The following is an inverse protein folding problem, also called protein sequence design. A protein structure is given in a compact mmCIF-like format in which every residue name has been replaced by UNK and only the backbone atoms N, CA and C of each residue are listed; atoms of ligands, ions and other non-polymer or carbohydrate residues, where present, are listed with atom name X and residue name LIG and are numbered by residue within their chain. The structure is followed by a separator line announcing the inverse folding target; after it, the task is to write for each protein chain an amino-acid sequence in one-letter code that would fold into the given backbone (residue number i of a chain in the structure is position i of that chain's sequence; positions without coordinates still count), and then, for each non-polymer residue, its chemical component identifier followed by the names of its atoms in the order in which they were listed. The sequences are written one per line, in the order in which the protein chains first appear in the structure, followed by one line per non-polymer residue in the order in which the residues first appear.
data_IF_139166075959
#
_entry.id   IF_139166075959
#
_cell.length_a   1.000
_cell.length_b   1.000
_cell.length_c   1.000
_cell.angle_alpha   90.00
_cell.angle_beta   90.00
_cell.angle_gamma   90.00
#
_symmetry.space_group_name_H-M   'P 1'
#
loop_
_entity.id
_entity.type
_entity.pdbx_description
1 polymer ?
#
# COMPACT_ATOMS: atom_id res chain seq x y z
N UNK A 1 -9.23 -14.06 39.03
CA UNK A 1 -8.35 -12.90 39.08
C UNK A 1 -9.04 -11.65 37.93
N UNK A 2 -9.18 -11.01 38.46
CA UNK A 2 -10.22 -9.67 38.37
C UNK A 2 -9.24 -8.97 37.24
N UNK A 3 -8.94 -8.95 35.86
CA UNK A 3 -8.52 -8.35 34.74
C UNK A 3 -8.76 -7.30 34.52
N UNK A 4 -10.48 -6.62 34.98
CA UNK A 4 -10.69 -5.82 34.19
C UNK A 4 -10.87 -4.04 35.61
N UNK A 5 -10.38 -4.06 36.79
CA UNK A 5 -10.52 -2.97 37.51
C UNK A 5 -10.05 -1.93 36.99
N UNK A 6 -8.52 -1.69 36.25
CA UNK A 6 -8.22 -1.23 35.84
C UNK A 6 -8.27 -0.52 34.24
N UNK A 7 -8.99 -0.79 33.65
CA UNK A 7 -9.69 -0.33 32.37
C UNK A 7 -10.10 0.88 32.71
N UNK A 8 -10.02 2.22 31.74
CA UNK A 8 -10.50 3.17 32.19
C UNK A 8 -11.89 3.42 31.00
N UNK A 9 -12.59 2.58 30.77
CA UNK A 9 -13.77 2.43 29.34
C UNK A 9 -14.73 2.09 30.44
N UNK A 10 -15.90 2.04 29.74
CA UNK A 10 -17.54 1.42 30.29
C UNK A 10 -17.55 0.22 29.56
N UNK A 11 -18.37 -0.79 29.87
CA UNK A 11 -18.51 -2.15 29.67
C UNK A 11 -18.85 -2.06 28.13
N UNK A 12 -20.22 -0.98 28.21
CA UNK A 12 -20.47 -0.84 26.50
C UNK A 12 -19.76 0.23 25.90
N UNK A 13 -18.65 0.92 26.26
CA UNK A 13 -18.10 1.42 25.42
C UNK A 13 -16.59 -0.04 24.83
N UNK A 14 -16.40 -0.74 25.78
CA UNK A 14 -15.67 -2.31 25.46
C UNK A 14 -16.75 -2.69 24.42
N UNK A 15 -17.86 -3.13 24.40
CA UNK A 15 -18.46 -4.05 23.79
C UNK A 15 -18.99 -3.39 22.35
N UNK A 16 -18.69 -1.91 22.22
CA UNK A 16 -19.10 -1.02 20.85
C UNK A 16 -17.69 -1.23 20.15
N UNK A 17 -16.38 -1.06 21.02
CA UNK A 17 -15.00 -1.04 20.26
C UNK A 17 -15.11 -2.91 19.49
N UNK A 18 -15.36 -3.77 20.48
CA UNK A 18 -15.18 -5.29 19.72
C UNK A 18 -16.16 -5.13 19.14
N UNK A 19 -17.26 -5.08 18.90
CA UNK A 19 -18.28 -5.30 17.92
C UNK A 19 -17.73 -4.28 16.27
N UNK A 20 -17.30 -3.18 16.66
CA UNK A 20 -16.60 -2.56 15.43
C UNK A 20 -15.63 -3.11 15.08
N UNK A 21 -14.57 -3.48 15.82
CA UNK A 21 -13.31 -4.63 15.19
C UNK A 21 -13.80 -6.22 14.47
N UNK A 22 -14.85 -6.40 14.76
CA UNK A 22 -15.57 -7.55 14.48
C UNK A 22 -16.16 -7.26 12.86
N UNK A 23 -16.69 -6.62 13.05
CA UNK A 23 -17.10 -5.84 11.41
C UNK A 23 -16.21 -5.21 10.85
N UNK A 24 -15.13 -4.60 10.93
CA UNK A 24 -14.21 -4.44 10.36
C UNK A 24 -12.99 -5.78 10.21
N UNK A 25 -13.00 -6.32 10.75
CA UNK A 25 -12.21 -7.29 9.99
C UNK A 25 -12.90 -8.81 9.86
N UNK A 26 -13.98 -8.26 8.93
CA UNK A 26 -15.00 -9.37 8.32
C UNK A 26 -14.27 -9.93 7.30
N UNK A 27 -14.17 -10.74 6.74
CA UNK A 27 -13.70 -11.52 5.62
C UNK A 27 -13.76 -11.27 4.16
N UNK A 28 -15.44 -10.90 3.85
CA UNK A 28 -15.72 -10.21 2.77
C UNK A 28 -15.63 -8.72 2.68
N UNK A 29 -15.37 -7.92 3.66
CA UNK A 29 -14.98 -6.32 3.41
C UNK A 29 -13.50 -6.05 3.06
N UNK A 30 -13.34 -5.08 2.25
CA UNK A 30 -12.73 -3.99 1.73
C UNK A 30 -12.03 -2.91 2.91
N UNK A 31 -11.93 -3.58 4.11
CA UNK A 31 -11.42 -2.46 5.51
C UNK A 31 -10.37 -3.26 6.09
N UNK A 32 -9.87 -4.44 5.43
CA UNK A 32 -8.78 -5.17 6.17
C UNK A 32 -7.80 -5.72 5.39
N UNK A 33 -6.46 -6.10 5.44
CA UNK A 33 -5.79 -6.53 4.60
C UNK A 33 -4.30 -6.81 5.67
N UNK A 34 -4.17 -8.30 5.53
CA UNK A 34 -3.39 -9.57 6.05
C UNK A 34 -2.19 -9.23 5.60
N UNK A 35 -0.61 -8.38 6.54
CA UNK A 35 0.47 -9.13 5.75
C UNK A 35 1.20 -10.09 6.67
N UNK A 36 1.58 -11.11 7.08
CA UNK A 36 2.31 -11.98 7.84
C UNK A 36 1.13 -12.10 8.84
N UNK A 37 1.83 -11.61 10.11
CA UNK A 37 0.91 -11.57 11.21
C UNK A 37 -0.22 -10.49 11.77
N UNK A 38 0.29 -9.48 10.97
CA UNK A 38 -0.53 -7.86 11.47
C UNK A 38 -1.48 -7.99 10.28
N UNK A 39 -2.43 -7.54 10.84
CA UNK A 39 -3.95 -7.12 10.11
C UNK A 39 -3.50 -5.37 9.97
N UNK A 40 -3.66 -5.00 9.01
CA UNK A 40 -4.06 -3.58 8.69
C UNK A 40 -5.75 -3.62 9.18
N UNK A 41 -6.17 -2.67 9.37
CA UNK A 41 -7.79 -2.37 9.28
C UNK A 41 -7.77 -0.93 9.37
N UNK A 42 -8.90 -0.64 8.11
CA UNK A 42 -8.52 1.22 7.89
C UNK A 42 -10.14 1.17 7.37
N UNK A 43 -10.70 2.42 7.53
CA UNK A 43 -12.32 3.11 7.42
C UNK A 43 -12.28 4.42 7.78
N UNK A 44 -13.14 5.04 6.99
CA UNK A 44 -13.19 6.59 6.82
C UNK A 44 -14.73 6.72 7.35
N UNK A 45 -14.65 8.12 8.36
CA UNK A 45 -16.10 8.64 8.83
C UNK A 45 -17.12 8.95 7.97
N UNK A 46 -16.88 8.44 6.37
CA UNK A 46 -18.03 8.52 5.84
C UNK A 46 -18.48 7.44 5.20
N UNK A 47 -18.08 6.11 5.41
CA UNK A 47 -18.35 5.07 5.27
C UNK A 47 -18.31 4.40 3.86
N UNK A 48 -17.68 5.17 3.36
CA UNK A 48 -17.38 5.21 1.68
C UNK A 48 -16.47 3.72 1.31
N UNK A 49 -17.51 2.37 1.03
CA UNK A 49 -16.67 1.32 0.41
C UNK A 49 -16.12 1.08 -0.70
N UNK A 50 -16.31 2.18 -1.35
CA UNK A 50 -15.84 2.26 -2.65
C UNK A 50 -14.56 3.11 -2.95
N UNK A 51 -14.29 4.15 -2.00
CA UNK A 51 -12.94 4.25 -1.54
C UNK A 51 -12.27 3.39 -0.65
N UNK A 52 -12.74 2.73 0.08
CA UNK A 52 -11.91 1.81 0.62
C UNK A 52 -11.69 0.48 0.18
N UNK A 53 -12.24 0.46 -0.61
CA UNK A 53 -11.88 -0.73 -2.10
C UNK A 53 -10.74 -0.44 -2.75
N UNK A 54 -10.60 1.12 -3.29
CA UNK A 54 -9.98 1.64 -4.13
C UNK A 54 -8.24 1.72 -3.42
N UNK A 55 -8.50 2.25 -2.63
CA UNK A 55 -7.30 2.21 -1.65
C UNK A 55 -6.85 1.10 -0.90
N UNK A 56 -7.27 -0.23 -0.68
CA UNK A 56 -6.96 -1.16 -0.86
C UNK A 56 -6.31 -2.00 -2.01
N UNK A 57 -6.31 -1.94 -2.95
CA UNK A 57 -6.22 -2.27 -3.75
C UNK A 57 -4.89 -1.51 -5.08
N UNK A 58 -4.62 -0.39 -4.72
CA UNK A 58 -3.77 0.96 -4.51
C UNK A 58 -2.37 0.29 -3.73
N UNK A 59 -2.90 0.85 -1.97
CA UNK A 59 -1.93 0.43 -1.28
C UNK A 59 -1.62 -0.86 -0.66
N UNK A 60 -2.01 -2.45 -0.78
CA UNK A 60 -2.00 -3.21 -0.38
C UNK A 60 -1.92 -4.75 -1.04
N UNK A 61 -2.97 -4.71 -2.38
CA UNK A 61 -3.32 -5.80 -3.05
C UNK A 61 -2.65 -5.68 -4.71
N UNK A 62 -2.60 -4.67 -4.73
CA UNK A 62 -3.03 -4.75 -6.10
C UNK A 62 -4.17 -5.29 -7.02
N UNK A 63 -4.16 -4.98 -8.17
CA UNK A 63 -5.63 -5.88 -9.07
C UNK A 63 -5.39 -7.13 -9.20
N UNK A 64 -6.36 -7.82 -9.48
CA UNK A 64 -6.10 -9.63 -9.10
C UNK A 64 -5.05 -10.28 -10.24
N UNK A 65 -5.48 -9.35 -11.65
CA UNK A 65 -4.90 -10.06 -12.39
C UNK A 65 -3.23 -9.49 -12.53
N UNK A 66 -2.87 -8.82 -11.87
CA UNK A 66 -1.56 -8.65 -11.68
C UNK A 66 -0.43 -9.71 -11.06
N UNK A 67 -0.94 -10.62 -10.39
CA UNK A 67 -0.13 -11.37 -9.93
C UNK A 67 0.44 -12.33 -11.08
N UNK A 68 -0.55 -12.45 -12.01
CA UNK A 68 0.17 -13.37 -13.04
C UNK A 68 1.14 -13.09 -14.09
N UNK A 69 1.61 -11.70 -13.63
CA UNK A 69 2.44 -10.93 -14.53
C UNK A 69 3.97 -10.71 -13.61
N UNK A 70 3.68 -11.63 -12.44
CA UNK A 70 5.35 -12.25 -12.21
C UNK A 70 5.92 -13.58 -12.38
N UNK A 71 5.38 -14.28 -13.55
CA UNK A 71 6.08 -15.69 -13.60
C UNK A 71 6.36 -15.46 -14.81
N UNK A 72 7.64 -14.78 -15.32
CA UNK A 72 8.55 -14.80 -16.65
C UNK A 72 8.71 -16.32 -17.38
N UNK A 73 8.12 -16.40 -17.08
CA UNK A 73 7.96 -18.46 -18.30
C UNK A 73 7.66 -17.46 -19.93
N UNK A 74 8.55 -17.53 -20.52
CA UNK A 74 8.79 -17.52 -22.01
C UNK A 74 8.19 -18.70 -22.39
N UNK A 75 6.97 -18.88 -22.81
CA UNK A 75 6.10 -19.95 -23.32
C UNK A 75 5.65 -19.29 -25.07
N UNK A 76 5.82 -18.75 -25.96
CA UNK A 76 5.77 -18.70 -27.10
C UNK A 76 4.36 -18.81 -27.68
N UNK A 77 3.57 -19.29 -27.26
CA UNK A 77 2.14 -20.10 -27.45
C UNK A 77 1.10 -18.89 -27.26
N UNK A 78 1.00 -17.82 -25.83
CA UNK A 78 -0.41 -17.15 -25.99
C UNK A 78 -0.11 -15.84 -25.64
N UNK A 79 0.70 -15.48 -26.68
CA UNK A 79 0.75 -13.75 -26.61
C UNK A 79 -0.14 -12.90 -27.36
N UNK A 80 -0.95 -13.67 -27.76
CA UNK A 80 -2.69 -12.75 -27.74
C UNK A 80 -3.45 -13.17 -26.53
N UNK A 81 -3.58 -13.74 -25.81
CA UNK A 81 -4.22 -13.70 -24.54
C UNK A 81 -3.34 -12.62 -23.45
N UNK A 82 -1.91 -12.64 -23.98
CA UNK A 82 -1.26 -12.07 -22.14
C UNK A 82 -1.43 -10.32 -22.86
N UNK A 83 -1.61 -10.18 -24.30
CA UNK A 83 -1.35 -8.99 -24.68
C UNK A 83 -3.16 -8.28 -24.00
N UNK A 84 -4.60 -9.03 -24.31
CA UNK A 84 -5.54 -8.97 -23.71
C UNK A 84 -5.65 -8.42 -22.33
N UNK A 85 -5.45 -9.78 -21.58
CA UNK A 85 -5.09 -9.18 -20.21
C UNK A 85 -4.46 -7.96 -19.41
N UNK A 86 -3.52 -7.50 -20.47
CA UNK A 86 -2.31 -6.46 -19.88
C UNK A 86 -3.59 -5.04 -20.17
N UNK A 87 -4.46 -5.34 -21.26
CA UNK A 87 -4.92 -3.88 -21.77
C UNK A 87 -5.97 -3.96 -20.45
N UNK A 88 -6.75 -4.72 -20.23
CA UNK A 88 -7.72 -4.80 -18.92
C UNK A 88 -7.34 -4.39 -17.72
N UNK A 89 -5.98 -5.03 -17.43
CA UNK A 89 -5.99 -4.61 -16.06
C UNK A 89 -5.18 -2.85 -16.03
N UNK A 90 -4.74 -2.41 -17.62
CA UNK A 90 -4.32 -1.01 -17.91
C UNK A 90 -5.66 -0.22 -17.65
N UNK A 91 -6.59 -0.63 -17.85
CA UNK A 91 -7.80 0.11 -17.76
C UNK A 91 -8.08 -0.15 -16.33
N UNK A 92 -8.54 -0.98 -15.26
CA UNK A 92 -8.58 -1.09 -14.10
C UNK A 92 -8.01 -0.51 -13.34
N UNK A 93 -6.78 -0.15 -13.26
CA UNK A 93 -5.57 0.55 -12.95
C UNK A 93 -6.15 1.93 -12.71
N UNK A 94 -6.54 2.26 -14.23
CA UNK A 94 -7.05 3.72 -14.62
C UNK A 94 -8.14 4.23 -13.72
N UNK A 95 -9.17 3.23 -13.90
CA UNK A 95 -10.13 3.19 -12.80
C UNK A 95 -9.82 3.60 -11.36
N UNK A 96 -8.97 2.63 -10.90
CA UNK A 96 -8.77 2.57 -9.26
C UNK A 96 -8.11 4.50 -8.82
N UNK A 97 -7.16 4.85 -10.21
CA UNK A 97 -6.63 6.12 -9.97
C UNK A 97 -7.55 7.22 -9.89
N UNK A 98 -8.39 6.95 -10.92
CA UNK A 98 -9.46 7.67 -10.98
C UNK A 98 -10.36 7.98 -10.16
N UNK A 99 -10.91 7.05 -9.45
CA UNK A 99 -11.88 7.10 -8.24
C UNK A 99 -10.84 7.64 -6.91
N UNK A 100 -9.75 7.44 -6.49
CA UNK A 100 -9.16 7.93 -5.75
C UNK A 100 -8.36 9.44 -5.71
N UNK A 101 -8.31 9.81 -7.15
CA UNK A 101 -8.01 11.38 -7.83
C UNK A 101 -9.95 12.00 -7.69
N UNK A 102 -10.72 11.40 -7.67
CA UNK A 102 -12.19 11.74 -7.77
C UNK A 102 -12.13 12.45 -5.99
N UNK A 103 -12.18 10.87 -5.05
CA UNK A 103 -12.08 11.30 -3.98
C UNK A 103 -11.40 12.62 -3.11
N UNK A 104 -10.23 13.17 -4.09
CA UNK A 104 -9.51 14.05 -3.41
C UNK A 104 -10.53 15.92 -3.82
N UNK A 105 -10.68 15.55 -5.02
CA UNK A 105 -11.53 16.37 -5.79
C UNK A 105 -13.28 16.46 -5.07
N UNK A 106 -13.99 15.80 -4.64
CA UNK A 106 -15.20 15.82 -4.30
C UNK A 106 -14.99 16.93 -2.52
N UNK A 107 -14.66 18.12 -2.91
CA UNK A 107 -14.88 19.13 -1.86
C UNK A 107 -16.70 19.54 -2.18
N UNK A 108 -17.70 18.55 -1.21
CA UNK A 108 -18.49 18.84 -0.60
C UNK A 108 -18.50 19.91 -0.05
N UNK A 109 -18.83 21.27 -0.54
CA UNK A 109 -19.50 22.59 0.42
C UNK A 109 -20.11 22.73 1.41
N UNK A 110 -20.85 21.79 2.13
CA UNK A 110 -21.59 22.15 3.22
C UNK A 110 -21.88 20.98 4.62
N UNK A 111 -20.30 20.55 4.45
CA UNK A 111 -20.01 19.58 5.32
C UNK A 111 -19.21 19.82 6.67
N UNK A 112 -19.48 20.09 7.57
CA UNK A 112 -18.93 20.55 8.91
C UNK A 112 -17.39 19.66 8.70
N UNK A 113 -15.84 20.66 8.50
CA UNK A 113 -14.87 19.79 7.78
C UNK A 113 -14.10 19.28 8.81
N UNK A 114 -14.38 19.36 9.94
CA UNK A 114 -13.47 18.83 11.57
C UNK A 114 -13.62 17.30 11.64
N UNK A 115 -14.81 16.97 11.62
CA UNK A 115 -14.77 15.71 11.78
C UNK A 115 -15.58 14.70 10.84
N UNK A 116 -15.89 15.31 8.92
CA UNK A 116 -16.70 14.31 8.24
C UNK A 116 -15.46 13.64 7.15
N UNK A 117 -14.33 14.10 7.20
CA UNK A 117 -13.16 13.36 6.37
C UNK A 117 -12.18 12.88 6.68
N UNK A 118 -12.35 12.45 7.62
CA UNK A 118 -11.61 11.90 8.65
C UNK A 118 -11.07 10.17 8.05
N UNK A 119 -9.84 9.74 7.80
CA UNK A 119 -9.27 8.33 7.86
C UNK A 119 -8.52 7.49 8.59
N UNK A 120 -8.76 6.54 9.07
CA UNK A 120 -8.19 6.03 10.15
C UNK A 120 -7.54 4.82 9.86
N UNK A 121 -6.27 4.44 10.49
CA UNK A 121 -5.78 3.22 9.93
C UNK A 121 -5.09 2.56 11.06
N UNK A 122 -4.89 1.42 11.25
CA UNK A 122 -4.88 0.67 12.83
C UNK A 122 -4.26 -0.91 12.48
N UNK A 123 -3.41 -0.68 13.08
CA UNK A 123 -2.39 -2.49 12.60
C UNK A 123 -2.65 -2.96 13.81
N UNK A 124 -3.14 -4.39 14.03
CA UNK A 124 -3.19 -5.74 14.99
C UNK A 124 -2.26 -6.50 14.78
N UNK A 125 -1.57 -6.90 15.77
CA UNK A 125 -0.61 -8.25 15.85
C UNK A 125 -1.02 -9.11 16.85
N UNK A 126 -1.01 -10.63 16.61
CA UNK A 126 -1.11 -11.72 17.74
C UNK A 126 0.06 -11.23 19.03
N UNK A 127 0.06 -11.18 20.29
CA UNK A 127 0.66 -11.04 21.03
C UNK A 127 0.71 -12.50 22.13
N UNK A 128 0.73 -13.80 21.94
CA UNK A 128 0.30 -14.25 22.63
C UNK A 128 -1.32 -15.14 22.67
N UNK A 129 -1.70 -14.55 24.39
CA UNK A 129 -2.95 -14.43 24.53
C UNK A 129 -3.63 -13.31 24.45
N UNK A 130 -2.92 -12.12 23.79
CA UNK A 130 -3.41 -10.55 23.77
C UNK A 130 -3.39 -10.11 22.01
N UNK A 131 -4.00 -8.91 21.84
CA UNK A 131 -3.27 -8.54 20.24
C UNK A 131 -2.88 -7.16 20.72
N UNK A 132 -1.58 -6.98 20.29
CA UNK A 132 -1.30 -5.76 20.51
C UNK A 132 -1.45 -4.42 18.88
N UNK A 133 -1.28 -3.41 19.24
CA UNK A 133 -2.02 -2.40 18.77
C UNK A 133 -0.18 -2.00 18.44
N UNK A 134 0.24 -2.23 16.68
CA UNK A 134 1.25 -1.63 16.10
C UNK A 134 1.73 -0.18 15.58
N UNK A 135 0.45 -0.09 15.07
CA UNK A 135 0.14 1.10 14.26
C UNK A 135 -1.28 2.17 14.69
N UNK A 136 -1.17 3.15 14.81
CA UNK A 136 -2.52 3.92 15.37
C UNK A 136 -1.95 4.98 14.07
N UNK A 137 -2.82 5.06 12.73
CA UNK A 137 -3.24 6.95 12.44
C UNK A 137 -4.36 7.31 11.92
N UNK A 138 -4.40 7.79 12.15
CA UNK A 138 -5.30 9.22 11.70
C UNK A 138 -5.12 10.23 11.11
N UNK A 139 -5.78 10.67 9.65
CA UNK A 139 -5.96 11.68 8.95
C UNK A 139 -7.17 12.08 8.08
N UNK A 140 -6.66 13.14 7.33
CA UNK A 140 -7.95 13.15 6.50
C UNK A 140 -8.06 12.50 5.23
N UNK A 141 -8.81 12.42 4.76
CA UNK A 141 -9.30 11.12 2.90
C UNK A 141 -7.94 11.62 2.35
N UNK A 142 -7.72 13.48 2.10
CA UNK A 142 -7.17 13.78 0.75
C UNK A 142 -5.96 13.92 1.60
N UNK A 143 -5.46 13.66 2.49
CA UNK A 143 -4.06 13.92 3.33
C UNK A 143 -3.25 12.30 3.11
N UNK A 144 -4.27 11.15 2.74
CA UNK A 144 -3.83 9.90 2.93
C UNK A 144 -3.67 9.36 1.61
N UNK A 145 -5.38 9.81 1.26
CA UNK A 145 -5.11 9.09 -0.51
C UNK A 145 -3.94 9.95 -1.29
N UNK A 146 -4.06 11.54 -1.11
CA UNK A 146 -3.24 12.23 -1.81
C UNK A 146 -1.64 11.67 -1.82
N UNK A 147 -1.04 11.26 -0.29
CA UNK A 147 0.23 10.74 -0.29
C UNK A 147 0.24 9.53 -0.88
N UNK A 148 -0.82 8.50 -0.77
CA UNK A 148 -0.94 7.07 -1.82
C UNK A 148 -0.60 7.66 -3.14
N UNK A 149 -1.17 8.32 -3.71
CA UNK A 149 -1.29 9.01 -5.45
C UNK A 149 0.20 9.29 -5.47
N UNK A 150 0.81 10.34 -4.46
CA UNK A 150 2.36 10.15 -4.58
C UNK A 150 3.43 9.38 -5.25
N UNK A 151 3.03 8.11 -4.09
CA UNK A 151 3.56 7.14 -3.89
C UNK A 151 3.74 6.54 -5.15
N UNK A 152 2.25 6.35 -5.93
CA UNK A 152 2.38 5.50 -6.77
C UNK A 152 2.94 6.90 -7.83
N UNK A 153 2.98 7.43 -7.82
CA UNK A 153 3.75 8.44 -8.82
C UNK A 153 5.37 8.52 -8.89
N UNK A 154 5.79 7.89 -7.67
CA UNK A 154 7.54 8.28 -7.20
C UNK A 154 7.95 6.97 -7.71
N UNK A 155 7.14 5.38 -7.71
CA UNK A 155 7.21 4.27 -8.08
C UNK A 155 6.33 4.29 -9.86
N UNK A 156 6.46 5.19 -10.57
CA UNK A 156 6.39 5.32 -11.88
C UNK A 156 7.49 5.20 -12.40
N UNK A 157 8.44 4.60 -13.22
CA UNK A 157 9.07 4.73 -14.66
C UNK A 157 8.71 4.23 -15.64
N UNK A 158 9.48 5.44 -16.25
CA UNK A 158 9.69 4.92 -18.21
C UNK A 158 10.28 3.76 -18.59
N UNK A 159 9.50 3.01 -19.14
CA UNK A 159 10.25 1.59 -19.68
C UNK A 159 9.85 1.85 -21.56
N UNK A 160 10.76 0.90 -22.17
CA UNK A 160 10.86 0.78 -23.60
C UNK A 160 9.78 0.64 -24.30
N UNK A 161 9.01 -0.07 -23.13
CA UNK A 161 7.53 -0.91 -23.82
C UNK A 161 6.51 0.54 -23.49
N UNK A 162 6.81 0.96 -22.36
CA UNK A 162 5.70 2.06 -21.60
C UNK A 162 5.57 3.41 -22.72
N UNK A 163 6.07 3.76 -23.72
CA UNK A 163 6.46 4.95 -24.34
C UNK A 163 4.90 5.51 -24.86
N UNK A 164 3.87 4.32 -24.89
CA UNK A 164 2.76 5.13 -25.35
C UNK A 164 1.16 5.31 -24.75
N UNK A 165 1.54 5.05 -23.35
CA UNK A 165 0.75 5.01 -22.54
C UNK A 165 1.04 5.75 -21.08
N UNK A 166 2.05 7.02 -21.09
CA UNK A 166 2.12 7.57 -19.89
C UNK A 166 1.57 8.05 -18.93
N UNK A 167 0.09 8.09 -18.86
CA UNK A 167 -0.70 8.82 -18.53
C UNK A 167 -0.81 8.14 -17.10
N UNK A 168 -1.05 7.40 -16.94
CA UNK A 168 -1.64 6.32 -15.63
C UNK A 168 -0.27 5.49 -15.19
N UNK A 169 0.38 5.71 -13.86
CA UNK A 169 1.04 4.77 -13.08
C UNK A 169 0.57 3.56 -12.88
N UNK A 170 1.57 2.53 -12.72
CA UNK A 170 0.69 1.32 -12.07
C UNK A 170 1.29 1.15 -11.01
N UNK A 171 0.26 0.23 -10.38
CA UNK A 171 -0.05 -0.18 -8.98
C UNK A 171 1.28 -0.70 -8.43
N UNK A 172 1.58 0.06 -7.88
CA UNK A 172 2.59 -0.83 -6.79
C UNK A 172 2.60 -0.84 -5.31
N UNK A 173 1.72 -2.04 -4.59
CA UNK A 173 0.96 -2.00 -3.67
C UNK A 173 2.41 -2.84 -2.58
N UNK A 174 2.25 -2.74 -1.59
CA UNK A 174 3.31 -3.01 -0.69
C UNK A 174 3.45 -4.63 -0.94
N UNK A 175 2.35 -4.97 -1.09
CA UNK A 175 2.67 -6.59 -1.15
C UNK A 175 3.57 -7.16 -2.16
N UNK A 176 3.54 -6.67 -3.47
CA UNK A 176 4.26 -6.64 -4.54
C UNK A 176 5.80 -6.16 -4.65
N UNK A 177 6.14 -5.00 -3.71
CA UNK A 177 7.32 -4.11 -3.44
C UNK A 177 7.98 -5.40 -2.30
N UNK A 178 7.24 -5.87 -1.47
CA UNK A 178 7.75 -6.74 -0.76
C UNK A 178 8.31 -8.26 -1.46
N UNK A 179 7.24 -8.90 -2.11
CA UNK A 179 7.84 -10.25 -3.00
C UNK A 179 9.04 -9.74 -3.30
N UNK A 180 9.25 -8.44 -4.59
CA UNK A 180 10.14 -8.24 -4.96
C UNK A 180 11.62 -7.91 -4.57
N UNK A 181 11.82 -7.79 -3.13
CA UNK A 181 12.48 -7.60 -2.71
C UNK A 181 13.16 -9.33 -1.65
N UNK A 182 12.40 -9.62 -1.00
CA UNK A 182 12.16 -10.65 -0.56
C UNK A 182 11.92 -11.71 -1.31
N UNK A 183 13.18 -12.97 -0.63
CA UNK A 183 12.88 -14.41 -1.11
C UNK A 183 12.03 -15.79 -1.01
N UNK A 184 11.54 -14.93 0.50
CA UNK A 184 10.19 -15.67 0.93
C UNK A 184 8.72 -15.34 0.36
N UNK A 185 7.98 -16.12 -0.34
CA UNK A 185 6.80 -16.33 -1.07
C UNK A 185 6.10 -16.32 0.10
N UNK A 186 5.81 -16.64 1.60
CA UNK A 186 5.46 -16.51 2.47
C UNK A 186 5.56 -15.14 3.41
N UNK A 187 4.61 -14.29 3.64
CA UNK A 187 4.67 -13.02 3.92
C UNK A 187 4.49 -13.09 5.28
N UNK A 188 4.43 -13.96 6.34
CA UNK A 188 5.18 -14.32 7.18
C UNK A 188 6.15 -14.19 7.94
N UNK A 189 7.10 -14.40 7.20
CA UNK A 189 8.65 -14.16 6.85
C UNK A 189 9.43 -13.25 6.70
N UNK A 190 8.50 -12.10 6.00
CA UNK A 190 8.86 -10.80 5.93
C UNK A 190 9.17 -9.68 7.05
N UNK A 191 9.87 -9.57 7.42
CA UNK A 191 10.39 -8.41 8.23
C UNK A 191 9.18 -7.24 8.44
N UNK A 192 8.31 -7.62 9.75
CA UNK A 192 6.89 -6.56 9.82
C UNK A 192 7.61 -5.33 10.15
N UNK A 193 8.96 -5.04 10.89
CA UNK A 193 9.05 -3.64 11.28
C UNK A 193 8.84 -3.03 9.52
N UNK A 194 9.93 -3.66 8.72
CA UNK A 194 10.11 -3.09 7.11
C UNK A 194 8.49 -2.59 6.31
N UNK A 195 7.51 -3.48 6.59
CA UNK A 195 6.37 -3.73 5.94
C UNK A 195 5.79 -1.89 6.97
N UNK A 196 5.91 -2.15 8.17
CA UNK A 196 4.91 -1.10 8.86
C UNK A 196 5.52 0.04 8.69
N UNK A 197 6.99 0.63 8.38
CA UNK A 197 7.63 1.65 8.30
C UNK A 197 7.57 2.02 6.52
N UNK A 198 7.11 1.28 5.63
CA UNK A 198 6.89 1.48 4.31
C UNK A 198 5.68 2.16 4.39
N UNK A 199 4.53 1.18 5.10
CA UNK A 199 2.68 1.46 5.33
C UNK A 199 3.20 3.43 6.05
N UNK A 200 3.80 3.54 6.98
CA UNK A 200 4.10 4.31 7.08
C UNK A 200 4.90 5.71 6.75
N UNK A 201 5.48 5.24 5.73
CA UNK A 201 6.22 6.31 4.64
C UNK A 201 5.14 6.47 3.59
N UNK A 202 4.45 5.78 3.17
CA UNK A 202 3.41 6.17 2.24
C UNK A 202 2.40 6.70 2.58
N UNK A 203 1.63 6.34 4.21
CA UNK A 203 1.07 7.34 4.53
C UNK A 203 0.78 8.72 4.67
N UNK A 204 2.49 8.94 5.28
CA UNK A 204 2.77 10.00 5.61
C UNK A 204 3.72 11.32 4.58
N UNK A 205 3.76 10.63 3.76
CA UNK A 205 4.48 11.01 2.76
C UNK A 205 6.12 11.33 2.83
N UNK A 206 6.17 10.14 3.78
CA UNK A 206 7.70 10.14 4.89
C UNK A 206 8.89 9.54 3.72
N UNK A 207 10.41 9.74 3.61
CA UNK A 207 10.85 8.63 2.81
C UNK A 207 11.02 7.30 3.01
N UNK A 208 11.42 6.19 2.07
CA UNK A 208 11.39 5.40 2.26
C UNK A 208 12.35 4.84 3.47
N UNK A 209 12.35 3.07 4.18
CA UNK A 209 12.68 3.23 5.25
C UNK A 209 14.31 2.54 4.44
N UNK A 210 15.42 2.90 5.63
CA UNK A 210 16.73 2.75 4.60
C UNK A 210 16.81 1.06 4.35
N UNK A 211 16.07 0.07 5.52
CA UNK A 211 16.31 -1.14 5.16
C UNK A 211 15.77 -1.63 4.28
N UNK A 212 14.78 -1.32 3.38
CA UNK A 212 13.87 -1.45 2.54
C UNK A 212 14.91 -0.87 1.24
N UNK A 213 15.68 -0.25 0.43
CA UNK A 213 16.87 0.39 -0.13
C UNK A 213 18.03 -1.18 0.11
N UNK A 214 18.32 -1.75 1.00
CA UNK A 214 19.39 -2.63 1.48
C UNK A 214 18.67 -3.89 0.89
N UNK A 215 17.68 -4.01 1.33
CA UNK A 215 17.06 -5.29 0.67
C UNK A 215 16.75 -5.83 -0.70
N UNK A 216 16.65 -4.27 -1.42
CA UNK A 216 16.06 -4.19 -2.52
C UNK A 216 17.83 -4.55 -3.40
N UNK A 217 18.90 -3.85 -2.86
CA UNK A 217 20.33 -3.96 -3.36
C UNK A 217 20.72 -5.41 -3.15
N UNK A 218 20.53 -5.90 -1.56
CA UNK A 218 20.71 -7.87 -1.59
C UNK A 218 20.31 -8.05 -2.31
N UNK A 219 18.55 -8.28 -3.05
CA UNK A 219 18.29 -8.83 -3.91
C UNK A 219 18.58 -9.02 -5.19
N UNK A 220 19.19 -7.79 -5.21
CA UNK A 220 19.43 -7.68 -7.11
C UNK A 220 21.24 -8.75 -7.28
N UNK A 221 22.03 -8.49 -6.09
CA UNK A 221 22.91 -8.87 -5.70
C UNK A 221 23.36 -10.58 -5.57
N UNK A 222 21.91 -10.80 -5.01
CA UNK A 222 21.76 -12.43 -5.04
C UNK A 222 21.64 -12.91 -6.20
N UNK A 223 20.25 -11.97 -7.28
CA UNK A 223 19.75 -12.58 -8.34
C UNK A 223 21.05 -12.08 -9.49
N UNK A 224 22.07 -11.99 -9.46
CA UNK A 224 23.19 -11.20 -10.15
C UNK A 224 23.74 -12.90 -11.64
N UNK A 225 23.46 -13.65 -11.61
CA UNK A 225 23.78 -14.67 -12.57
C UNK A 225 22.31 -14.59 -13.01
N UNK A 226 20.75 -14.48 -12.96
CA UNK A 226 19.63 -13.68 -13.02
C UNK A 226 19.91 -13.47 -14.55
N UNK A 227 18.98 -13.54 -15.67
CA UNK A 227 18.60 -12.57 -16.86
C UNK A 227 18.96 -11.36 -17.08
N UNK A 228 17.87 -11.34 -15.45
CA UNK A 228 17.11 -10.04 -15.09
C UNK A 228 17.21 -9.73 -13.88
N UNK A 229 18.35 -9.32 -13.02
CA UNK A 229 18.82 -9.11 -11.98
C UNK A 229 17.69 -7.81 -11.33
N UNK A 230 17.85 -6.64 -12.42
CA UNK A 230 17.31 -5.48 -11.93
C UNK A 230 15.64 -5.79 -12.82
N UNK A 231 14.97 -5.95 -12.33
CA UNK A 231 13.53 -5.91 -12.44
C UNK A 231 13.00 -4.44 -12.65
N UNK A 232 11.90 -4.38 -12.87
CA UNK A 232 11.62 -2.78 -13.10
C UNK A 232 10.52 -2.42 -11.99
N UNK A 233 10.50 -3.30 -11.36
CA UNK A 233 9.82 -2.91 -10.06
C UNK A 233 11.06 -2.29 -8.66
N UNK A 234 12.08 -3.50 -9.11
CA UNK A 234 13.48 -3.10 -8.14
C UNK A 234 13.83 -1.33 -8.54
N UNK A 235 13.59 -1.50 -9.43
CA UNK A 235 14.15 0.11 -10.25
C UNK A 235 13.69 1.00 -10.22
N UNK A 236 12.39 1.06 -10.05
CA UNK A 236 11.03 1.92 -9.69
C UNK A 236 11.36 2.41 -8.14
N UNK A 237 11.31 1.16 -7.15
CA UNK A 237 11.45 1.38 -5.87
C UNK A 237 12.81 2.01 -5.60
N UNK A 238 14.44 2.01 -6.24
CA UNK A 238 14.98 2.31 -5.84
C UNK A 238 15.12 3.91 -6.36
N UNK A 239 14.73 4.54 -7.60
CA UNK A 239 14.39 5.55 -7.78
C UNK A 239 13.49 6.50 -7.24
N UNK A 240 12.30 5.90 -6.29
CA UNK A 240 11.38 6.12 -5.55
C UNK A 240 12.14 6.73 -3.99
N UNK A 241 12.95 5.57 -3.81
CA UNK A 241 13.97 6.11 -2.39
C UNK A 241 14.76 7.26 -2.62
N UNK A 242 15.30 7.46 -3.93
CA UNK A 242 16.59 8.30 -4.05
C UNK A 242 15.07 9.68 -3.97
N UNK A 243 14.49 9.80 -4.87
CA UNK A 243 13.19 11.15 -4.50
C UNK A 243 12.85 11.52 -4.09
N UNK A 244 12.41 10.27 -3.07
CA UNK A 244 11.63 10.58 -1.77
C UNK A 244 13.10 11.66 -0.66
N UNK A 245 13.98 10.79 -0.07
CA UNK A 245 15.09 11.28 0.26
C UNK A 245 15.64 12.60 0.22
N UNK A 246 15.55 13.06 -1.44
CA UNK A 246 16.00 14.71 -1.80
C UNK A 246 15.03 15.36 -2.01
N UNK A 247 14.15 15.32 -1.87
CA UNK A 247 12.82 15.88 -1.53
C UNK A 247 12.91 16.06 -0.50
N UNK A 248 13.58 15.89 0.73
CA UNK A 248 13.32 16.42 1.84
C UNK A 248 14.75 17.32 2.38
N UNK A 249 15.33 17.40 1.27
CA UNK A 249 16.78 17.84 1.47
C UNK A 249 16.42 19.37 0.30
N UNK A 250 16.19 20.57 0.79
CA UNK A 250 15.98 22.00 -0.11
C UNK A 250 16.83 22.28 -0.36
N UNK A 251 18.72 21.93 0.22
CA UNK A 251 19.42 22.57 -0.73
C UNK A 251 20.36 22.03 -2.39
N UNK A 252 19.88 20.87 -2.39
CA UNK A 252 19.70 20.07 -3.75
C UNK A 252 18.54 20.88 -4.82
N UNK A 253 17.40 20.92 -4.80
CA UNK A 253 16.99 22.00 -5.78
C UNK A 253 17.46 23.15 -6.38
N UNK A 254 18.73 23.55 -5.73
CA UNK A 254 19.45 25.05 -6.40
C UNK A 254 20.98 24.23 -7.69
N UNK A 255 20.82 22.92 -7.97
CA UNK A 255 21.86 22.12 -8.81
C UNK A 255 21.18 21.97 -9.83
N UNK A 256 20.03 21.73 -10.38
CA UNK A 256 19.01 21.47 -11.48
C UNK A 256 18.32 22.59 -11.90
#
# INVERSE_FOLDING_TARGET
KEQGLNAPISQTASDAIISGLNILLGKDKNTNYRIGETTFIFWNSLQDDELLKNYQEATFTGLPFDSDFDEEEEDSSTSKKKVAKKRDSEKETKVVIQALRSALGSKNVYIDREHSDRFYILALAPNAKRVSVKLWMEGTVSEIVGNTLVHLDDMNIVTPKGLLDEETPPLRPIYRIMKAIYTATDSTKWPRQVVQELLESIIKGLPYPPALQMACLERIHHDHTSKYPITELRAALLKAYINRKHRKNPQIKQLT
#
